data_IF_097960951013
#
_entry.id   IF_097960951013
#
_cell.length_a   1.000
_cell.length_b   1.000
_cell.length_c   1.000
_cell.angle_alpha   90.00
_cell.angle_beta   90.00
_cell.angle_gamma   90.00
#
_symmetry.space_group_name_H-M   'P 1'
#
loop_
_entity.id
_entity.type
_entity.pdbx_description
1 polymer ?
#
# COMPACT_ATOMS: atom_id res chain seq x y z
N UNK A 1 16.42 -19.64 6.32
CA UNK A 1 15.47 -18.58 6.91
C UNK A 1 15.22 -18.15 5.02
N UNK A 2 14.00 -18.85 4.81
CA UNK A 2 13.41 -18.13 3.19
C UNK A 2 11.88 -18.70 3.24
N UNK A 3 10.96 -17.73 3.68
CA UNK A 3 9.92 -17.88 4.06
C UNK A 3 8.97 -16.70 3.56
N UNK A 4 9.76 -15.55 2.88
CA UNK A 4 9.12 -13.98 2.77
C UNK A 4 9.31 -14.61 1.17
N UNK A 5 9.97 -15.20 0.16
CA UNK A 5 10.40 -15.46 -1.04
C UNK A 5 9.25 -15.69 -1.78
N UNK A 6 7.87 -16.31 -1.47
CA UNK A 6 6.70 -16.80 -1.91
C UNK A 6 5.57 -15.90 -2.03
N UNK A 7 5.68 -14.66 -0.96
CA UNK A 7 4.39 -13.92 -1.15
C UNK A 7 4.48 -12.78 -2.21
N UNK A 8 3.13 -12.88 -3.03
CA UNK A 8 3.17 -12.16 -4.23
C UNK A 8 3.01 -10.52 -3.49
N UNK A 9 3.83 -9.71 -4.48
CA UNK A 9 4.01 -8.03 -3.98
C UNK A 9 2.44 -7.46 -4.67
N UNK A 10 1.94 -6.41 -3.94
CA UNK A 10 0.71 -5.79 -4.03
C UNK A 10 0.53 -5.53 -5.74
N UNK A 11 -0.69 -5.70 -6.58
CA UNK A 11 -0.80 -5.54 -7.85
C UNK A 11 -0.10 -4.31 -8.31
N UNK A 12 -0.40 -3.01 -7.59
CA UNK A 12 -0.06 -1.51 -8.20
C UNK A 12 1.40 -1.09 -7.26
N UNK A 13 1.84 -2.08 -6.81
CA UNK A 13 3.80 -1.30 -6.04
C UNK A 13 4.20 -1.89 -7.10
N UNK A 14 5.11 -0.46 -7.01
CA UNK A 14 6.31 -0.19 -7.95
C UNK A 14 7.49 -0.08 -7.37
N UNK A 15 8.47 -1.04 -7.42
CA UNK A 15 10.20 -0.97 -6.86
C UNK A 15 10.92 -0.95 -8.09
N UNK A 16 11.88 -0.55 -7.45
CA UNK A 16 13.33 -0.31 -8.13
C UNK A 16 13.97 0.22 -6.79
N UNK A 17 15.54 -0.62 -7.31
CA UNK A 17 17.11 -0.32 -6.66
C UNK A 17 17.40 -1.88 -6.40
N UNK A 18 18.45 -1.64 -5.19
CA UNK A 18 19.14 -2.77 -4.72
C UNK A 18 17.80 -3.46 -3.99
N UNK A 19 17.64 -5.30 -4.55
CA UNK A 19 16.91 -6.36 -4.04
C UNK A 19 16.77 -6.59 -2.92
N UNK A 20 18.05 -6.36 -1.72
CA UNK A 20 18.15 -6.89 -0.02
C UNK A 20 17.36 -5.25 0.18
N UNK A 21 18.03 -4.57 -0.26
CA UNK A 21 17.32 -3.06 0.52
C UNK A 21 15.91 -3.07 0.49
N UNK A 22 15.47 -3.50 -0.59
CA UNK A 22 13.76 -3.07 -1.10
C UNK A 22 13.36 -4.62 0.49
N UNK A 23 13.90 -5.87 -0.11
CA UNK A 23 13.22 -6.96 0.88
C UNK A 23 13.25 -6.34 2.36
N UNK A 24 14.06 -5.88 3.02
CA UNK A 24 13.98 -5.17 4.14
C UNK A 24 12.90 -4.16 4.50
N UNK A 25 12.83 -3.49 3.55
CA UNK A 25 11.75 -2.48 3.18
C UNK A 25 10.45 -3.06 3.28
N UNK A 26 10.00 -3.98 2.48
CA UNK A 26 8.81 -4.34 2.63
C UNK A 26 8.62 -5.48 3.66
N UNK A 27 9.67 -6.40 4.28
CA UNK A 27 9.52 -6.87 5.70
C UNK A 27 8.69 -5.75 6.64
N UNK A 28 9.79 -4.48 6.76
CA UNK A 28 9.22 -3.57 7.72
C UNK A 28 7.90 -2.75 7.92
N UNK A 29 7.65 -2.59 6.49
CA UNK A 29 6.02 -2.02 6.17
C UNK A 29 5.30 -2.90 6.45
N UNK A 30 5.71 -4.46 6.25
CA UNK A 30 4.39 -5.23 6.79
C UNK A 30 4.22 -5.55 8.52
N UNK A 31 5.19 -4.60 9.09
CA UNK A 31 4.95 -4.48 10.72
C UNK A 31 4.32 -3.19 10.90
N UNK A 32 3.99 -2.84 9.60
CA UNK A 32 3.44 -1.39 10.26
C UNK A 32 1.84 -1.66 9.97
N UNK A 33 0.73 -1.91 10.87
CA UNK A 33 -0.98 -1.95 11.02
C UNK A 33 -1.44 -0.32 10.33
N UNK A 34 -1.84 -0.20 9.51
CA UNK A 34 -3.37 0.26 9.86
C UNK A 34 -4.26 0.46 10.94
N UNK A 35 -4.42 1.75 11.99
CA UNK A 35 -5.55 1.79 13.08
C UNK A 35 -6.97 1.53 12.66
N UNK A 36 -7.19 1.63 11.70
CA UNK A 36 -9.08 1.17 11.34
C UNK A 36 -9.46 0.44 10.28
N UNK A 37 -8.19 -0.46 9.94
CA UNK A 37 -8.68 -1.32 9.18
C UNK A 37 -7.42 -1.92 9.51
N UNK A 38 -7.66 -3.54 10.46
CA UNK A 38 -6.41 -3.93 10.70
C UNK A 38 -5.28 -4.93 10.19
N UNK A 39 -5.47 -4.77 8.68
CA UNK A 39 -4.00 -5.07 8.00
C UNK A 39 -2.79 -4.53 7.96
N UNK A 40 -1.85 -4.51 7.51
CA UNK A 40 -0.35 -3.88 7.34
C UNK A 40 -0.48 -3.39 6.14
N UNK A 41 0.28 -2.15 6.01
CA UNK A 41 -0.08 -1.19 5.27
C UNK A 41 0.49 -1.41 3.93
N UNK A 42 1.54 -2.70 3.88
CA UNK A 42 2.11 -3.18 2.70
C UNK A 42 1.12 -4.05 1.92
N UNK A 43 0.24 -4.72 2.27
CA UNK A 43 -0.62 -6.04 1.86
C UNK A 43 -2.00 -5.56 2.13
N UNK A 44 -2.04 -4.42 2.65
CA UNK A 44 -3.26 -3.13 2.43
C UNK A 44 -3.35 -2.37 1.00
N UNK A 45 -2.07 -2.44 0.52
CA UNK A 45 -2.17 -1.81 -0.98
C UNK A 45 -1.64 -0.07 -0.82
N UNK A 46 -1.45 0.57 0.55
CA UNK A 46 -0.84 1.72 0.34
C UNK A 46 0.37 1.97 0.44
N UNK A 47 1.17 1.10 -0.29
CA UNK A 47 2.42 1.83 -0.50
C UNK A 47 2.65 1.33 -2.01
N UNK A 48 2.73 2.69 -2.74
CA UNK A 48 2.37 2.81 -4.06
C UNK A 48 4.08 2.81 -4.78
N UNK A 49 5.27 3.21 -4.43
CA UNK A 49 6.51 2.85 -4.55
C UNK A 49 7.64 2.68 -3.42
N UNK A 50 8.70 1.93 -3.66
CA UNK A 50 9.71 1.79 -2.71
C UNK A 50 11.05 1.61 -4.22
N UNK A 51 11.90 3.15 -3.74
CA UNK A 51 13.00 2.84 -4.61
C UNK A 51 14.28 3.07 -3.50
N UNK A 52 14.96 1.25 -3.40
CA UNK A 52 15.54 1.45 -2.51
C UNK A 52 17.03 1.27 -3.06
N UNK A 53 18.44 2.08 -2.26
CA UNK A 53 19.28 2.17 -3.58
C UNK A 53 20.42 2.37 -2.08
N UNK A 54 21.94 2.15 -2.22
CA UNK A 54 23.26 2.51 -2.25
C UNK A 54 23.95 3.64 -2.98
N UNK A 55 23.69 4.54 -2.32
CA UNK A 55 24.65 5.81 -2.52
C UNK A 55 25.74 5.64 -1.67
N UNK A 56 27.05 6.12 -2.45
CA UNK A 56 28.59 5.63 -1.59
C UNK A 56 28.79 4.70 -0.89
N UNK A 57 27.78 3.48 -0.75
CA UNK A 57 27.69 2.63 -0.10
C UNK A 57 26.83 2.40 1.21
N UNK A 58 26.40 3.59 1.16
CA UNK A 58 24.92 4.01 2.62
C UNK A 58 23.92 3.60 1.50
N UNK A 59 22.82 3.11 2.43
CA UNK A 59 21.50 2.93 2.10
C UNK A 59 20.19 4.64 2.35
N UNK A 60 19.89 4.21 0.84
CA UNK A 60 18.92 5.17 0.76
C UNK A 60 17.36 4.94 0.10
N UNK A 61 16.13 5.46 0.88
CA UNK A 61 15.32 5.25 0.30
C UNK A 61 14.67 6.19 0.06
N UNK A 62 13.44 5.73 -0.58
CA UNK A 62 11.88 6.41 -1.17
C UNK A 62 11.27 5.72 -1.18
N UNK A 63 9.74 6.14 0.12
CA UNK A 63 8.59 5.64 -0.28
C UNK A 63 7.53 6.31 -0.47
N UNK A 64 6.30 5.96 -1.70
CA UNK A 64 5.89 6.80 -1.93
C UNK A 64 4.63 6.18 -1.84
N UNK A 65 3.38 6.53 -0.36
CA UNK A 65 2.51 5.65 -0.30
C UNK A 65 1.15 6.80 -0.10
N UNK A 66 0.36 6.31 0.03
CA UNK A 66 -1.47 6.50 0.37
C UNK A 66 -2.09 6.40 1.36
N UNK A 67 -3.00 7.16 1.81
CA UNK A 67 -3.49 6.53 3.30
C UNK A 67 -5.23 6.45 2.63
N UNK A 68 -5.56 5.93 3.89
CA UNK A 68 -7.43 4.82 3.90
C UNK A 68 -8.32 5.92 3.93
N UNK A 69 -8.30 6.81 4.45
CA UNK A 69 -8.50 8.48 5.07
C UNK A 69 -8.14 9.66 4.56
N UNK A 70 -8.44 10.71 4.16
CA UNK A 70 -8.32 11.98 4.35
C UNK A 70 -8.73 12.81 5.88
N UNK A 71 -8.09 13.45 6.55
CA UNK A 71 -7.86 14.33 7.37
C UNK A 71 -8.16 13.85 8.65
N UNK A 72 -8.08 12.72 9.40
CA UNK A 72 -8.02 12.08 10.64
C UNK A 72 -6.91 12.33 11.22
N UNK A 73 -6.88 13.14 12.78
CA UNK A 73 -5.38 13.31 13.31
C UNK A 73 -4.49 11.98 13.63
N UNK A 74 -5.18 10.89 13.38
CA UNK A 74 -4.37 9.34 13.69
C UNK A 74 -3.95 9.27 12.76
N UNK A 75 -3.95 9.67 11.20
CA UNK A 75 -3.04 9.75 10.36
C UNK A 75 -1.37 9.85 10.22
N UNK A 76 -1.37 10.87 11.19
CA UNK A 76 -0.22 11.44 11.86
C UNK A 76 0.86 10.46 12.27
N UNK A 77 0.41 9.19 12.51
CA UNK A 77 0.95 8.19 13.37
C UNK A 77 1.32 7.46 12.56
N UNK A 78 0.64 7.28 11.34
CA UNK A 78 1.03 5.56 10.62
C UNK A 78 2.85 6.19 10.05
N UNK A 79 2.75 7.61 9.25
CA UNK A 79 3.75 7.62 9.06
C UNK A 79 5.12 7.64 10.00
N UNK A 80 5.02 8.28 11.40
CA UNK A 80 5.89 7.66 11.77
C UNK A 80 6.02 6.29 12.01
N UNK A 81 5.55 5.33 11.89
CA UNK A 81 5.16 4.33 12.26
C UNK A 81 5.90 3.44 10.94
N UNK A 82 6.07 3.68 10.01
CA UNK A 82 6.78 3.54 8.92
C UNK A 82 8.46 4.39 8.63
N UNK A 83 8.09 5.37 8.90
CA UNK A 83 9.55 6.02 9.48
C UNK A 83 10.54 5.01 10.34
N UNK A 84 9.47 4.72 11.14
CA UNK A 84 10.72 4.14 12.17
C UNK A 84 10.69 2.71 12.27
N UNK A 85 9.71 2.00 11.48
CA UNK A 85 9.80 0.66 11.22
C UNK A 85 11.03 0.57 9.79
N UNK A 86 11.16 1.30 9.05
CA UNK A 86 12.29 1.25 8.42
C UNK A 86 13.72 1.91 8.85
N UNK A 87 13.70 2.70 10.06
CA UNK A 87 14.80 3.15 10.39
C UNK A 87 15.53 1.29 11.23
N UNK A 88 14.61 0.87 11.94
CA UNK A 88 14.80 -0.13 12.39
C UNK A 88 15.42 -1.17 11.76
N UNK A 89 14.61 -1.85 10.59
CA UNK A 89 14.78 -2.86 9.93
C UNK A 89 15.67 -2.82 8.60
N UNK A 90 16.21 -1.57 8.67
CA UNK A 90 17.45 -1.16 7.44
C UNK A 90 18.73 -0.57 7.91
N UNK A 91 19.56 -1.67 8.33
CA UNK A 91 20.88 -1.41 8.93
C UNK A 91 21.58 0.12 7.77
N UNK A 92 22.32 0.92 9.02
CA UNK A 92 22.72 1.96 8.26
C UNK A 92 22.03 2.69 7.38
N UNK A 93 20.50 2.75 7.40
CA UNK A 93 19.44 3.84 6.63
C UNK A 93 19.50 5.06 8.45
N UNK A 94 19.31 6.26 7.44
CA UNK A 94 19.21 7.35 8.58
C UNK A 94 18.05 7.97 8.23
N UNK A 95 17.51 9.48 8.78
CA UNK A 95 16.23 10.32 8.45
C UNK A 95 16.58 10.87 6.87
N UNK A 96 17.55 11.55 6.97
CA UNK A 96 18.55 11.77 5.90
C UNK A 96 18.61 11.45 4.60
N UNK A 97 18.51 9.82 5.08
CA UNK A 97 18.82 8.59 3.86
C UNK A 97 17.18 8.58 3.38
N UNK A 98 16.42 8.54 4.24
CA UNK A 98 15.03 8.25 4.14
C UNK A 98 13.68 9.33 3.61
N UNK A 99 12.98 9.18 2.78
CA UNK A 99 11.85 9.88 2.26
C UNK A 99 10.60 9.64 1.78
N UNK A 100 9.62 9.89 2.44
CA UNK A 100 8.21 9.31 2.35
C UNK A 100 7.48 10.66 2.32
N UNK A 101 7.08 10.31 1.02
CA UNK A 101 6.02 10.73 0.43
C UNK A 101 4.77 10.47 0.42
N UNK A 102 3.35 11.27 0.66
CA UNK A 102 2.10 10.91 0.78
C UNK A 102 1.30 11.45 -0.29
N UNK A 103 0.87 10.88 -1.30
CA UNK A 103 -0.42 11.01 -2.74
C UNK A 103 -1.30 10.46 -1.90
N UNK A 104 -2.54 10.72 -2.38
CA UNK A 104 -3.98 10.73 -3.08
C UNK A 104 -4.34 10.24 -4.20
N UNK A 105 -3.31 10.80 -5.53
CA UNK A 105 -3.28 10.14 -6.76
C UNK A 105 -2.38 9.35 -7.11
N UNK A 106 -2.95 8.10 -7.26
CA UNK A 106 -4.56 7.44 -7.64
C UNK A 106 -4.71 8.07 -6.21
N UNK A 107 -6.12 7.85 -6.32
CA UNK A 107 -6.72 7.21 -4.95
C UNK A 107 -6.61 5.84 -4.74
N UNK A 108 -6.73 5.75 -3.02
CA UNK A 108 -6.73 4.23 -2.84
C UNK A 108 -8.09 3.22 -3.19
N UNK A 109 -8.33 2.00 -3.64
CA UNK A 109 -9.36 1.34 -3.93
C UNK A 109 -8.88 -0.32 -3.33
N UNK A 110 -9.85 -0.76 -3.01
CA UNK A 110 -9.59 -2.19 -2.59
C UNK A 110 -9.42 -3.11 -3.74
N UNK A 111 -9.11 -3.11 -4.85
CA UNK A 111 -8.44 -3.45 -5.69
C UNK A 111 -6.57 -3.66 -6.02
N UNK A 112 -6.21 -2.95 -4.91
CA UNK A 112 -5.18 -2.42 -5.02
C UNK A 112 -4.02 -3.08 -3.94
N UNK A 113 -5.09 -4.09 -2.88
CA UNK A 113 -5.02 -4.88 -2.06
C UNK A 113 -4.24 -6.40 -2.29
N UNK A 114 -3.22 -6.28 -2.01
CA UNK A 114 -2.35 -7.81 -1.92
C UNK A 114 -3.25 -9.10 -1.46
N UNK A 115 -2.89 -10.54 -2.45
CA UNK A 115 -3.78 -11.41 -2.21
C UNK A 115 -3.41 -11.88 -0.38
N UNK A 116 -2.31 -11.53 -0.19
CA UNK A 116 -2.39 -11.99 1.69
C UNK A 116 -3.48 -10.93 2.19
N UNK A 117 -3.34 -9.77 1.89
CA UNK A 117 -4.19 -8.54 2.34
C UNK A 117 -5.90 -9.03 2.11
N UNK A 118 -6.43 -9.59 0.96
CA UNK A 118 -7.91 -9.78 1.07
C UNK A 118 -8.21 -10.66 1.73
N UNK A 119 -7.43 -11.73 1.99
CA UNK A 119 -7.88 -13.10 3.03
C UNK A 119 -7.61 -12.54 4.04
N UNK A 120 -6.51 -11.49 4.44
CA UNK A 120 -7.25 -11.32 6.02
C UNK A 120 -8.49 -10.13 6.06
N UNK A 121 -8.80 -9.27 5.33
CA UNK A 121 -9.77 -8.50 5.15
C UNK A 121 -11.24 -9.51 4.87
N UNK A 122 -11.08 -10.50 4.12
CA UNK A 122 -12.31 -11.36 4.07
C UNK A 122 -12.64 -12.60 5.48
N UNK A 123 -11.05 -13.18 6.02
CA UNK A 123 -11.04 -13.19 7.46
C UNK A 123 -12.10 -12.26 8.55
N UNK A 124 -11.34 -10.73 8.28
CA UNK A 124 -11.86 -10.03 9.65
C UNK A 124 -13.44 -9.62 9.02
N UNK A 125 -14.10 -9.71 8.03
CA UNK A 125 -15.45 -9.24 7.30
C UNK A 125 -16.52 -10.20 7.20
N UNK A 126 -15.89 -11.41 7.07
CA UNK A 126 -16.62 -12.59 6.45
C UNK A 126 -16.86 -12.89 5.06
N UNK A 127 -16.42 -11.88 4.26
CA UNK A 127 -16.52 -12.04 2.55
C UNK A 127 -15.55 -10.89 2.15
N UNK A 128 -16.05 -11.45 0.52
CA UNK A 128 -14.47 -10.97 -0.28
C UNK A 128 -14.75 -9.53 -0.61
N UNK A 129 -14.54 -8.55 0.04
CA UNK A 129 -14.10 -7.00 0.19
C UNK A 129 -13.70 -6.32 -2.10
N UNK A 130 -12.69 -7.26 -1.63
CA UNK A 130 -12.10 -6.60 -3.16
C UNK A 130 -13.11 -7.67 -4.79
N UNK A 131 -13.44 -8.93 -4.19
CA UNK A 131 -14.76 -8.86 -4.94
C UNK A 131 -15.88 -8.02 -5.36
N UNK A 132 -16.62 -7.75 -3.99
CA UNK A 132 -17.50 -7.00 -3.37
C UNK A 132 -17.41 -5.92 -4.09
N UNK A 133 -16.76 -4.96 -4.12
CA UNK A 133 -16.35 -3.91 -4.50
C UNK A 133 -16.41 -3.69 -6.42
N UNK A 134 -15.26 -4.83 -7.02
CA UNK A 134 -15.54 -4.90 -8.46
C UNK A 134 -16.94 -4.81 -9.18
N UNK A 135 -17.88 -6.12 -8.38
CA UNK A 135 -19.06 -6.32 -8.81
C UNK A 135 -19.96 -4.73 -8.71
N UNK A 136 -20.12 -4.10 -7.54
CA UNK A 136 -20.19 -3.07 -7.36
C UNK A 136 -19.91 -1.62 -8.55
N UNK A 137 -18.76 -1.75 -9.03
CA UNK A 137 -18.27 -0.54 -9.87
C UNK A 137 -18.81 -1.58 -11.27
N UNK A 138 -18.74 -2.84 -11.65
CA UNK A 138 -19.47 -3.25 -12.66
C UNK A 138 -20.67 -2.73 -13.20
N UNK A 139 -21.44 -2.73 -12.19
CA UNK A 139 -22.90 -2.69 -12.09
C UNK A 139 -22.87 -1.30 -12.18
N UNK A 140 -22.31 -0.35 -11.54
CA UNK A 140 -22.68 1.33 -11.73
C UNK A 140 -21.85 1.87 -13.13
N UNK A 141 -20.90 1.01 -13.39
CA UNK A 141 -20.69 0.99 -15.17
C UNK A 141 -21.41 0.64 -16.55
N UNK A 142 -22.51 0.07 -15.79
CA UNK A 142 -23.55 -0.43 -17.06
C UNK A 142 -24.43 0.00 -17.01
N UNK A 143 -24.83 0.63 -15.42
CA UNK A 143 -26.33 1.68 -15.25
C UNK A 143 -25.61 3.04 -15.97
N UNK A 144 -24.88 3.32 -15.87
CA UNK A 144 -24.46 4.70 -16.58
C UNK A 144 -24.11 4.45 -18.03
N UNK A 145 -23.75 3.57 -18.54
CA UNK A 145 -23.71 3.12 -20.10
C UNK A 145 -24.70 2.85 -20.74
N UNK A 146 -26.72 2.49 -19.64
CA UNK A 146 -27.51 2.44 -20.35
C UNK A 146 -28.80 3.81 -20.29
N UNK A 147 -27.83 4.66 -19.49
CA UNK A 147 -28.58 6.03 -18.58
C UNK A 147 -28.53 6.98 -19.87
N UNK A 148 -27.52 6.95 -20.90
CA UNK A 148 -27.35 7.93 -22.70
C UNK A 148 -28.62 7.83 -23.47
N UNK A 149 -29.41 7.92 -23.12
CA UNK A 149 -30.48 8.46 -24.14
C UNK A 149 -31.89 9.16 -23.75
N UNK A 150 -32.23 10.08 -24.26
CA UNK A 150 -33.56 11.31 -23.74
C UNK A 150 -33.06 11.99 -22.80
N UNK A 151 -33.26 13.75 -23.22
CA UNK A 151 -34.09 13.95 -24.17
C UNK A 151 -33.20 15.22 -25.02
N UNK A 152 -33.49 15.62 -26.32
CA UNK A 152 -33.32 16.61 -26.74
C UNK A 152 -34.59 17.32 -26.66
N UNK A 153 -34.68 18.35 -26.36
CA UNK A 153 -35.72 19.44 -26.98
C UNK A 153 -35.75 20.77 -26.36
#
# INVERSE_FOLDING_TARGET
MDRLSTAKRPPFLKVSGDEDLIQLAEEALREVYDPEIPVNVYDLGLIYVIDARRTDGKPKVKILMTLTAIGCPVTGSILAYVEQALLDKIPGLSEENLEIEVTFDPPWSPDMVSEAGREALKELYGYDVVDEWKKRISEQYQETSSGGQAQGS
#
